data_IF_509555824345
#
_entry.id   IF_509555824345
#
_cell.length_a   1.000
_cell.length_b   1.000
_cell.length_c   1.000
_cell.angle_alpha   90.00
_cell.angle_beta   90.00
_cell.angle_gamma   90.00
#
_symmetry.space_group_name_H-M   'P 1'
#
loop_
_entity.id
_entity.type
_entity.pdbx_description
1 polymer ?
#
# COMPACT_ATOMS: atom_id res chain seq x y z
N UNK A 1 13.57 -17.11 -17.40
CA UNK A 1 12.03 -16.42 -16.64
C UNK A 1 11.72 -16.76 -15.55
N UNK A 2 11.44 -16.04 -14.42
CA UNK A 2 11.29 -16.52 -13.15
C UNK A 2 9.42 -16.29 -13.10
N UNK A 3 8.77 -17.20 -12.84
CA UNK A 3 7.58 -17.24 -12.81
C UNK A 3 7.19 -17.33 -11.35
N UNK A 4 6.03 -16.60 -10.72
CA UNK A 4 5.43 -16.45 -9.31
C UNK A 4 4.29 -17.11 -9.17
N UNK A 5 3.94 -18.45 -8.60
CA UNK A 5 2.53 -18.90 -8.68
C UNK A 5 1.38 -18.23 -7.37
N UNK A 6 0.32 -17.68 -7.58
CA UNK A 6 -0.40 -17.46 -6.59
C UNK A 6 -1.26 -18.22 -6.17
N UNK A 7 -1.68 -18.82 -4.87
CA UNK A 7 -2.47 -19.70 -4.64
C UNK A 7 -3.57 -18.72 -4.49
N UNK A 8 -4.87 -18.87 -5.25
CA UNK A 8 -6.21 -18.14 -5.26
C UNK A 8 -6.85 -18.87 -3.70
N UNK A 9 -6.62 -18.50 -2.73
CA UNK A 9 -7.73 -18.27 -1.60
C UNK A 9 -9.20 -17.42 -1.82
N UNK A 10 -10.08 -17.86 -1.91
CA UNK A 10 -11.51 -17.21 -1.93
C UNK A 10 -11.82 -16.20 -1.04
N UNK A 11 -11.30 -15.09 -2.22
CA UNK A 11 -12.16 -13.13 -1.98
C UNK A 11 -11.62 -12.76 -0.45
N UNK A 12 -10.83 -13.79 0.34
CA UNK A 12 -10.62 -13.22 1.90
C UNK A 12 -9.07 -13.11 1.80
N UNK A 13 -8.38 -13.53 1.16
CA UNK A 13 -6.63 -13.30 1.34
C UNK A 13 -6.27 -12.15 1.00
N UNK A 14 -5.82 -11.59 1.96
CA UNK A 14 -4.35 -10.21 2.27
C UNK A 14 -3.98 -10.34 1.06
N UNK A 15 -4.01 -9.10 0.22
CA UNK A 15 -3.05 -9.01 -0.88
C UNK A 15 -1.04 -9.30 -0.55
N UNK A 16 -0.80 -10.54 -1.23
CA UNK A 16 -0.26 -10.70 -1.33
C UNK A 16 0.56 -12.16 -0.56
N UNK A 17 -0.65 -12.54 -0.21
CA UNK A 17 -0.15 -13.68 0.95
C UNK A 17 -0.88 -14.97 -0.18
N UNK A 18 -0.07 -15.65 0.14
CA UNK A 18 0.40 -17.37 -0.43
C UNK A 18 1.26 -17.13 -2.16
N UNK A 19 1.91 -15.86 -2.21
CA UNK A 19 2.17 -15.57 -3.51
C UNK A 19 3.44 -16.60 -3.55
N UNK A 20 4.01 -17.28 -4.32
CA UNK A 20 5.34 -18.04 -4.24
C UNK A 20 6.15 -18.19 -5.41
N UNK A 21 7.39 -17.37 -5.01
CA UNK A 21 7.99 -18.29 -6.21
C UNK A 21 8.40 -19.23 -6.87
N UNK A 22 8.11 -19.59 -8.40
CA UNK A 22 8.15 -20.80 -9.06
C UNK A 22 9.43 -20.60 -10.07
N UNK A 23 10.50 -22.03 -10.28
CA UNK A 23 10.80 -21.37 -11.12
C UNK A 23 10.68 -23.25 -12.03
N UNK A 24 10.19 -23.31 -13.09
CA UNK A 24 10.74 -24.12 -14.40
C UNK A 24 11.29 -24.70 -14.40
N UNK A 25 12.80 -24.15 -13.97
CA UNK A 25 13.73 -25.18 -14.48
C UNK A 25 13.95 -25.93 -13.62
N UNK A 26 13.19 -26.36 -12.11
CA UNK A 26 13.06 -26.90 -10.90
C UNK A 26 11.93 -27.87 -10.64
N UNK A 27 11.30 -27.49 -10.66
CA UNK A 27 9.92 -27.47 -10.34
C UNK A 27 9.10 -27.55 -11.75
N UNK A 28 7.81 -28.44 -11.73
CA UNK A 28 7.08 -29.18 -12.51
C UNK A 28 6.11 -28.29 -12.37
N UNK A 29 5.07 -27.82 -13.26
CA UNK A 29 4.20 -27.21 -13.33
C UNK A 29 2.66 -28.26 -13.13
N UNK A 30 2.00 -27.80 -12.19
CA UNK A 30 0.57 -28.57 -11.65
C UNK A 30 -0.17 -27.84 -11.82
N UNK A 31 -1.45 -28.66 -12.93
CA UNK A 31 -3.04 -27.96 -12.61
C UNK A 31 -3.74 -28.29 -11.33
N UNK A 32 -3.67 -26.84 -10.65
CA UNK A 32 -4.30 -26.84 -9.47
C UNK A 32 -5.52 -25.53 -9.47
N UNK A 33 -6.66 -26.10 -9.24
CA UNK A 33 -7.70 -24.91 -9.46
C UNK A 33 -7.37 -23.93 -8.16
N UNK A 34 -6.68 -24.04 -7.73
CA UNK A 34 -6.70 -23.16 -6.70
C UNK A 34 -5.49 -22.17 -6.47
N UNK A 35 -5.03 -22.52 -7.89
CA UNK A 35 -3.40 -21.47 -8.52
C UNK A 35 -3.48 -21.32 -9.99
N UNK A 36 -2.59 -19.97 -9.94
CA UNK A 36 -2.36 -19.64 -11.08
C UNK A 36 -0.87 -19.45 -11.39
N UNK A 37 -0.27 -19.36 -12.25
CA UNK A 37 1.01 -19.08 -12.65
C UNK A 37 1.19 -17.46 -13.19
N UNK A 38 1.61 -16.89 -12.58
CA UNK A 38 1.79 -14.90 -13.53
C UNK A 38 3.42 -15.18 -13.38
N UNK A 39 3.37 -14.10 -15.10
CA UNK A 39 4.84 -14.25 -15.19
C UNK A 39 5.59 -13.54 -13.92
N UNK A 40 6.84 -13.05 -13.55
CA UNK A 40 7.69 -12.18 -12.73
C UNK A 40 8.49 -11.11 -13.84
N UNK A 41 7.56 -10.07 -13.29
CA UNK A 41 8.40 -8.90 -13.98
C UNK A 41 9.09 -8.22 -12.37
N UNK A 42 10.45 -8.14 -13.64
CA UNK A 42 11.22 -7.20 -12.50
C UNK A 42 10.76 -5.74 -12.61
N UNK A 43 11.04 -4.82 -11.77
CA UNK A 43 10.64 -3.64 -11.29
C UNK A 43 10.26 -2.64 -10.11
N UNK A 44 9.81 -1.92 -10.27
CA UNK A 44 9.27 -1.03 -9.27
C UNK A 44 7.90 -1.39 -9.08
N UNK A 45 7.32 -1.84 -8.14
CA UNK A 45 6.00 -1.62 -7.76
C UNK A 45 5.43 0.09 -7.16
N UNK A 46 4.54 -0.03 -8.04
CA UNK A 46 3.83 1.66 -8.32
C UNK A 46 2.02 0.86 -7.80
N UNK A 47 1.28 1.89 -7.83
CA UNK A 47 0.01 2.36 -7.52
C UNK A 47 -0.30 3.77 -8.42
N UNK A 48 -1.42 3.41 -9.34
CA UNK A 48 -1.99 4.64 -9.94
C UNK A 48 -3.75 4.89 -9.44
N UNK A 49 -4.35 5.83 -9.12
CA UNK A 49 -5.07 6.32 -8.58
C UNK A 49 -5.92 7.16 -9.85
N UNK A 50 -7.21 6.73 -10.55
CA UNK A 50 -8.13 7.37 -11.05
C UNK A 50 -9.35 7.90 -10.95
N UNK A 51 -9.69 8.71 -11.00
CA UNK A 51 -11.74 9.26 -10.55
C UNK A 51 -11.77 9.32 -12.31
N UNK A 52 -13.15 8.19 -12.15
CA UNK A 52 -13.76 8.13 -13.59
C UNK A 52 -14.91 8.97 -13.40
N UNK A 53 -15.99 9.48 -14.65
CA UNK A 53 -16.85 10.25 -14.96
C UNK A 53 -17.23 9.83 -16.15
N UNK A 54 -18.82 10.51 -16.30
CA UNK A 54 -19.41 10.73 -17.18
C UNK A 54 -18.63 11.05 -18.68
N UNK A 55 -17.70 12.19 -18.34
CA UNK A 55 -16.76 12.98 -19.71
C UNK A 55 -15.66 12.22 -19.70
N UNK A 56 -14.87 11.15 -19.12
CA UNK A 56 -13.81 10.66 -18.88
C UNK A 56 -13.53 10.11 -17.70
N UNK A 57 -11.84 10.50 -17.38
CA UNK A 57 -11.43 10.14 -16.59
C UNK A 57 -10.05 11.50 -15.80
N UNK A 58 -9.95 11.28 -14.37
CA UNK A 58 -8.62 12.37 -14.10
C UNK A 58 -7.66 11.08 -13.34
N UNK A 59 -6.13 11.60 -13.43
CA UNK A 59 -4.80 10.12 -12.93
C UNK A 59 -4.99 11.60 -11.32
N UNK A 60 -5.40 10.91 -10.44
CA UNK A 60 -5.07 12.07 -9.17
C UNK A 60 -3.79 11.71 -8.95
N UNK A 61 -2.98 10.22 -8.89
CA UNK A 61 -2.04 10.76 -8.43
C UNK A 61 -1.33 8.96 -8.46
N UNK A 62 0.35 9.27 -8.46
CA UNK A 62 0.70 8.02 -8.55
C UNK A 62 1.90 7.54 -7.06
N UNK A 63 1.71 6.40 -6.46
CA UNK A 63 2.70 6.04 -5.33
C UNK A 63 3.43 5.02 -5.84
N UNK A 64 4.51 4.88 -5.07
CA UNK A 64 5.52 3.66 -4.80
C UNK A 64 4.77 2.47 -3.65
N UNK A 65 4.67 0.94 -3.87
CA UNK A 65 4.11 0.59 -3.26
C UNK A 65 5.45 -0.53 -2.98
N UNK A 66 5.27 -0.83 -1.23
CA UNK A 66 6.16 -1.79 -0.97
C UNK A 66 5.44 -3.21 -0.70
N UNK A 67 6.40 -3.78 -0.72
CA UNK A 67 5.74 -5.53 -0.44
C UNK A 67 6.73 -6.36 0.43
N UNK A 68 6.89 -7.43 1.07
CA UNK A 68 7.78 -8.71 1.21
C UNK A 68 8.97 -7.52 2.00
N UNK A 69 8.56 -6.23 2.77
CA UNK A 69 9.93 -5.79 3.52
C UNK A 69 10.37 -6.14 4.73
N UNK A 70 11.55 -7.05 4.57
CA UNK A 70 12.06 -7.68 5.59
C UNK A 70 12.10 -7.06 7.44
N UNK A 71 12.88 -5.72 6.93
CA UNK A 71 12.61 -4.42 8.51
C UNK A 71 11.41 -4.11 8.99
N UNK A 72 10.08 -4.65 8.21
CA UNK A 72 8.82 -4.39 8.44
C UNK A 72 8.54 -5.79 9.03
N UNK A 73 9.18 -7.26 9.23
CA UNK A 73 8.89 -8.17 9.06
C UNK A 73 7.33 -8.89 8.08
N UNK A 74 7.64 -8.22 7.22
CA UNK A 74 7.02 -8.68 5.82
C UNK A 74 6.82 -9.62 5.06
N UNK A 75 6.42 -11.45 5.36
CA UNK A 75 6.70 -12.07 4.51
C UNK A 75 6.46 -11.50 2.87
N UNK A 76 7.56 -12.55 2.28
CA UNK A 76 7.77 -11.97 0.50
C UNK A 76 6.12 -11.48 0.28
N UNK A 77 6.09 -10.86 -0.96
CA UNK A 77 4.92 -9.98 -1.94
C UNK A 77 4.03 -9.68 -0.81
N UNK A 78 4.05 -9.85 0.67
CA UNK A 78 3.23 -9.23 1.59
C UNK A 78 2.73 -7.60 1.29
N UNK A 79 1.52 -7.05 0.96
CA UNK A 79 1.94 -5.38 1.13
C UNK A 79 2.15 -4.87 2.50
N UNK A 80 3.26 -4.58 2.52
CA UNK A 80 3.72 -3.48 3.40
C UNK A 80 3.96 -2.00 3.28
N UNK A 81 3.67 -1.28 2.57
CA UNK A 81 3.25 0.31 2.60
C UNK A 81 2.62 0.79 1.29
N UNK A 82 2.65 2.18 1.46
CA UNK A 82 3.01 3.04 0.08
C UNK A 82 4.08 4.24 0.51
N UNK A 83 4.22 5.33 -0.68
CA UNK A 83 5.12 6.25 -0.64
C UNK A 83 4.69 7.18 -1.66
N UNK A 84 4.27 8.13 -1.10
CA UNK A 84 4.00 9.30 -2.59
C UNK A 84 3.54 10.48 -2.14
N UNK A 85 2.98 11.73 -3.39
CA UNK A 85 3.10 11.15 -4.14
C UNK A 85 4.44 11.29 -4.95
N UNK A 86 4.69 10.05 -6.75
CA UNK A 86 5.49 10.39 -7.05
C UNK A 86 5.30 10.76 -8.91
N UNK A 87 5.92 11.58 -8.86
CA UNK A 87 6.33 11.99 -10.29
C UNK A 87 6.50 10.93 -11.55
N UNK A 88 5.17 10.75 -12.77
CA UNK A 88 5.60 9.79 -13.36
C UNK A 88 6.48 10.16 -14.55
N UNK A 89 6.93 9.59 -15.07
CA UNK A 89 7.89 9.51 -16.14
C UNK A 89 7.26 9.80 -17.58
N UNK A 90 7.68 10.52 -18.39
CA UNK A 90 6.56 10.88 -19.49
C UNK A 90 5.87 9.79 -20.35
N UNK A 91 7.02 8.95 -20.99
CA UNK A 91 6.40 7.07 -20.93
C UNK A 91 5.81 6.63 -20.32
N UNK A 92 5.54 6.17 -19.02
CA UNK A 92 4.62 6.54 -18.15
C UNK A 92 3.41 6.55 -17.77
N UNK A 93 3.76 8.25 -17.89
CA UNK A 93 2.11 8.80 -18.09
C UNK A 93 1.26 8.51 -19.14
N UNK A 94 2.44 8.44 -20.26
CA UNK A 94 1.33 7.98 -21.55
C UNK A 94 1.04 7.07 -21.16
N UNK A 95 1.44 6.08 -21.05
CA UNK A 95 0.99 4.22 -20.38
C UNK A 95 -0.31 4.75 -19.91
N UNK A 96 -0.36 5.00 -18.42
CA UNK A 96 -1.66 4.99 -17.64
C UNK A 96 -2.45 5.87 -18.30
N UNK A 97 -2.60 6.93 -19.13
CA UNK A 97 -3.36 7.50 -20.22
C UNK A 97 -4.14 6.84 -20.98
N UNK A 98 -3.38 5.87 -21.53
CA UNK A 98 -3.88 4.91 -22.75
C UNK A 98 -4.57 4.00 -21.52
N UNK A 99 -4.10 3.70 -20.81
CA UNK A 99 -4.87 2.47 -19.92
C UNK A 99 -6.18 2.91 -19.28
N UNK A 100 -6.05 4.88 -18.76
CA UNK A 100 -6.92 5.34 -18.51
C UNK A 100 -8.44 5.39 -19.97
N UNK A 101 -7.80 5.69 -20.47
CA UNK A 101 -8.74 5.65 -22.03
C UNK A 101 -9.52 4.28 -22.10
N UNK A 102 -8.79 3.15 -21.93
CA UNK A 102 -9.43 1.96 -22.50
C UNK A 102 -10.04 1.45 -21.07
N UNK A 103 -10.20 1.68 -19.97
CA UNK A 103 -10.47 1.69 -19.33
C UNK A 103 -12.03 2.44 -19.10
N UNK A 104 -12.41 3.67 -19.66
CA UNK A 104 -13.14 4.50 -19.74
C UNK A 104 -14.40 4.39 -20.80
N UNK A 105 -13.62 3.85 -22.27
CA UNK A 105 -14.49 3.58 -23.33
C UNK A 105 -14.96 2.57 -23.33
N UNK A 106 -14.35 0.84 -22.69
CA UNK A 106 -14.99 0.14 -22.54
C UNK A 106 -15.55 -0.53 -21.44
N UNK A 107 -15.49 -0.13 -20.19
CA UNK A 107 -16.05 -0.51 -19.10
C UNK A 107 -17.08 1.18 -18.52
N UNK A 108 -16.83 1.92 -18.73
CA UNK A 108 -17.42 2.84 -18.53
C UNK A 108 -17.74 3.13 -16.71
N UNK A 109 -16.56 3.02 -15.87
CA UNK A 109 -16.96 2.91 -14.60
C UNK A 109 -16.90 4.45 -13.84
N UNK A 110 -17.59 4.60 -13.01
CA UNK A 110 -17.88 5.98 -11.97
C UNK A 110 -17.09 5.81 -10.87
N UNK A 111 -16.34 6.97 -10.61
CA UNK A 111 -15.66 6.85 -8.99
C UNK A 111 -14.17 6.74 -9.45
N UNK A 112 -14.05 6.08 -8.03
CA UNK A 112 -12.58 6.18 -8.08
C UNK A 112 -11.83 4.88 -8.10
N UNK A 113 -11.05 4.24 -8.73
CA UNK A 113 -9.96 2.93 -9.18
C UNK A 113 -8.50 3.07 -8.77
N UNK A 114 -8.21 2.33 -8.57
CA UNK A 114 -6.77 2.19 -8.16
C UNK A 114 -6.59 0.71 -9.01
N UNK A 115 -4.88 1.28 -9.27
CA UNK A 115 -4.71 0.06 -10.49
C UNK A 115 -3.13 -0.16 -9.67
N UNK A 116 -2.46 -1.18 -9.69
CA UNK A 116 -1.79 -1.55 -9.05
C UNK A 116 -0.56 -2.57 -10.28
N UNK A 117 0.60 -1.93 -10.55
CA UNK A 117 1.82 -2.29 -11.72
C UNK A 117 2.87 -2.08 -11.45
N UNK A 118 3.56 -2.95 -12.03
CA UNK A 118 5.20 -2.82 -12.18
C UNK A 118 4.98 -1.45 -12.87
N UNK A 119 6.60 -0.99 -13.02
CA UNK A 119 6.89 0.11 -13.74
C UNK A 119 8.26 -0.62 -14.10
N UNK A 120 8.81 -0.96 -15.18
CA UNK A 120 10.40 -1.92 -15.94
C UNK A 120 10.28 -0.93 -17.13
N UNK A 121 11.74 -0.36 -17.05
CA UNK A 121 12.25 0.29 -18.23
C UNK A 121 11.34 1.35 -18.92
N UNK A 122 10.32 1.94 -17.73
CA UNK A 122 9.95 2.79 -18.26
C UNK A 122 8.64 2.71 -18.88
N UNK A 123 8.24 1.34 -18.65
CA UNK A 123 6.82 0.80 -19.52
C UNK A 123 5.81 -0.02 -18.30
N UNK A 124 4.78 0.61 -18.22
CA UNK A 124 3.79 0.30 -17.54
C UNK A 124 3.34 -1.11 -17.53
N UNK A 125 3.57 -2.76 -16.59
CA UNK A 125 2.95 -3.58 -16.73
C UNK A 125 1.77 -3.57 -16.35
N UNK A 126 0.09 -3.46 -15.63
CA UNK A 126 -0.55 -3.71 -15.26
C UNK A 126 -0.97 -4.89 -14.20
N UNK A 127 -1.26 -5.17 -12.77
CA UNK A 127 -1.29 -6.46 -12.28
C UNK A 127 -2.59 -6.39 -11.48
N UNK A 128 -3.15 -6.02 -11.48
CA UNK A 128 -4.45 -5.41 -10.90
C UNK A 128 -5.39 -4.02 -10.87
N UNK A 129 -6.62 -4.20 -10.81
CA UNK A 129 -7.58 -3.01 -11.20
C UNK A 129 -8.48 -3.19 -9.77
N UNK A 130 -8.68 -2.08 -8.97
CA UNK A 130 -9.15 -2.27 -7.69
C UNK A 130 -10.21 -1.32 -7.75
N UNK A 131 -11.60 -1.63 -8.09
CA UNK A 131 -13.12 -0.37 -8.27
C UNK A 131 -13.25 -0.03 -6.60
N UNK A 132 -12.12 0.20 -5.70
CA UNK A 132 -12.53 0.80 -4.19
C UNK A 132 -11.57 1.99 -3.75
N UNK A 133 -11.97 1.93 -2.74
CA UNK A 133 -10.73 2.86 -1.78
C UNK A 133 -9.34 1.89 -1.51
N UNK A 134 -8.21 2.21 -1.96
CA UNK A 134 -7.12 1.53 -1.69
C UNK A 134 -6.09 2.27 -0.37
N UNK A 135 -5.23 1.45 -0.15
CA UNK A 135 -4.11 1.62 1.18
C UNK A 135 -2.93 3.33 0.62
N UNK A 136 -3.35 3.13 -0.88
CA UNK A 136 -2.27 4.67 -2.14
C UNK A 136 -3.19 5.26 -1.98
N UNK A 137 -4.61 5.45 -1.87
CA UNK A 137 -5.54 6.98 -1.78
C UNK A 137 -5.19 7.50 -0.83
N UNK A 138 -5.12 6.76 0.29
CA UNK A 138 -5.10 7.38 1.66
C UNK A 138 -3.74 8.37 1.81
N UNK A 139 -2.49 7.65 0.99
CA UNK A 139 -1.36 8.03 1.06
C UNK A 139 -1.15 9.30 0.20
N UNK A 140 -1.91 9.19 -1.34
CA UNK A 140 -2.33 10.53 -2.05
C UNK A 140 -3.20 11.62 -0.65
N UNK A 141 -3.98 11.35 -0.63
CA UNK A 141 -4.77 12.14 -0.07
C UNK A 141 -4.11 12.97 1.10
N UNK A 142 -3.74 12.62 1.88
CA UNK A 142 -2.85 12.98 2.86
C UNK A 142 -1.57 14.30 2.34
N UNK A 143 -0.97 13.55 1.51
CA UNK A 143 -0.19 14.14 0.51
C UNK A 143 -0.36 15.52 -0.05
N UNK A 144 -1.96 15.39 -0.98
CA UNK A 144 -2.39 16.14 -1.76
C UNK A 144 -3.13 17.35 -1.26
N UNK A 145 -3.11 16.93 -0.44
CA UNK A 145 -5.04 17.42 1.01
C UNK A 145 -5.54 17.70 0.71
N UNK A 146 -6.17 16.50 -0.40
CA UNK A 146 -7.30 15.99 -1.44
C UNK A 146 -8.45 15.37 -0.76
N UNK A 147 -10.15 15.46 -0.75
CA UNK A 147 -10.88 14.09 -0.02
C UNK A 147 -10.72 13.16 -1.73
N UNK A 148 -10.37 12.36 -1.77
CA UNK A 148 -10.78 11.45 -2.77
C UNK A 148 -12.48 11.31 -2.79
N UNK A 149 -13.11 10.88 -1.42
CA UNK A 149 -14.20 9.75 -1.39
C UNK A 149 -15.11 11.30 -1.77
N UNK A 150 -14.74 12.61 -1.59
CA UNK A 150 -15.79 14.15 -2.47
C UNK A 150 -15.12 13.49 -3.51
N UNK A 151 -14.47 13.31 -4.62
CA UNK A 151 -14.39 13.16 -5.81
C UNK A 151 -14.88 11.64 -6.16
N UNK A 152 -15.12 10.41 -5.70
CA UNK A 152 -15.81 9.66 -5.82
C UNK A 152 -17.56 10.06 -5.66
N UNK A 153 -18.01 10.89 -4.98
CA UNK A 153 -19.27 11.09 -4.74
C UNK A 153 -19.51 12.33 -6.05
N UNK A 154 -19.13 13.50 -6.38
CA UNK A 154 -18.88 14.27 -7.39
C UNK A 154 -19.10 13.61 -8.66
N UNK A 155 -18.67 12.05 -8.79
CA UNK A 155 -18.29 11.34 -10.31
C UNK A 155 -19.86 10.77 -10.25
N UNK A 156 -20.75 10.56 -9.59
CA UNK A 156 -21.80 10.34 -8.84
C UNK A 156 -22.80 11.59 -9.23
N UNK A 157 -22.34 12.63 -9.43
CA UNK A 157 -23.71 13.94 -9.42
C UNK A 157 -23.90 14.23 -7.76
N UNK A 158 -23.00 13.41 -6.92
CA UNK A 158 -23.62 14.18 -5.31
C UNK A 158 -22.45 14.75 -5.07
N UNK A 159 -23.50 16.60 -5.10
CA UNK A 159 -22.45 17.53 -4.33
C UNK A 159 -22.08 17.64 -2.77
N UNK A 160 -20.72 17.76 -2.56
CA UNK A 160 -20.35 17.77 -1.33
C UNK A 160 -21.06 18.83 -0.20
N UNK A 161 -21.32 18.18 0.96
CA UNK A 161 -21.68 19.48 1.85
C UNK A 161 -21.02 20.19 2.57
N UNK A 162 -19.55 19.81 2.67
CA UNK A 162 -18.45 20.75 2.66
C UNK A 162 -17.51 20.68 1.65
N UNK A 163 -16.87 21.51 1.09
CA UNK A 163 -15.64 21.74 0.41
C UNK A 163 -14.17 21.31 1.74
N UNK A 164 -13.61 20.79 1.66
CA UNK A 164 -12.09 20.48 2.30
C UNK A 164 -11.21 21.62 1.43
N UNK A 165 -10.19 22.44 2.41
CA UNK A 165 -10.03 23.66 1.78
C UNK A 165 -8.56 22.80 1.38
N UNK A 166 -7.91 22.83 0.11
CA UNK A 166 -6.62 21.84 -0.31
C UNK A 166 -5.63 22.46 0.30
N UNK A 167 -4.63 21.71 1.25
CA UNK A 167 -3.76 22.21 1.58
C UNK A 167 -2.67 22.52 0.78
N UNK A 168 -2.15 23.84 1.49
CA UNK A 168 -1.42 24.88 0.41
C UNK A 168 0.16 24.48 0.12
N UNK A 169 0.52 23.46 0.90
CA UNK A 169 1.90 22.60 0.66
C UNK A 169 1.95 21.31 0.20
N UNK A 170 2.66 20.69 -0.69
CA UNK A 170 2.44 19.68 -0.84
C UNK A 170 3.70 18.84 -0.35
N UNK A 171 3.21 17.85 0.36
CA UNK A 171 4.19 16.83 0.80
C UNK A 171 4.49 15.44 0.25
N UNK A 172 5.41 14.55 0.57
CA UNK A 172 5.63 13.79 0.85
C UNK A 172 5.24 12.55 1.36
N UNK A 173 4.19 11.92 1.85
CA UNK A 173 3.35 10.66 3.01
C UNK A 173 4.56 9.32 2.16
N UNK A 174 4.56 8.45 3.65
CA UNK A 174 5.11 7.27 3.79
C UNK A 174 3.62 6.32 4.55
N UNK A 175 3.08 5.72 4.40
CA UNK A 175 2.79 4.30 4.99
C UNK A 175 3.47 3.10 5.40
N UNK A 176 3.71 2.79 6.53
CA UNK A 176 4.19 1.08 6.15
C UNK A 176 3.49 0.56 7.23
N UNK A 177 3.26 -0.51 7.18
CA UNK A 177 2.63 -1.49 7.98
C UNK A 177 3.45 -2.39 9.17
N UNK A 178 3.72 -2.46 10.02
CA UNK A 178 4.62 -3.26 11.11
C UNK A 178 4.22 -4.57 10.83
N UNK A 179 4.48 -5.79 10.83
CA UNK A 179 4.07 -7.35 11.33
C UNK A 179 4.89 -7.76 12.46
N UNK A 180 3.99 -8.52 13.02
CA UNK A 180 4.42 -9.06 14.65
C UNK A 180 5.93 -9.93 13.79
N UNK A 181 6.75 -9.76 15.04
CA UNK A 181 8.68 -10.65 14.17
C UNK A 181 8.27 -11.75 15.14
N UNK A 182 7.69 -12.30 15.97
CA UNK A 182 6.65 -13.10 17.05
C UNK A 182 5.67 -13.18 17.51
N UNK A 183 5.20 -13.88 18.58
CA UNK A 183 4.16 -13.47 19.08
C UNK A 183 4.27 -12.11 20.23
N UNK A 184 3.70 -11.38 20.20
CA UNK A 184 4.17 -10.23 20.41
C UNK A 184 2.24 -9.94 21.92
N UNK A 185 2.40 -9.37 22.74
CA UNK A 185 1.49 -8.92 23.67
C UNK A 185 1.95 -7.37 23.55
N UNK A 186 0.64 -6.64 23.40
CA UNK A 186 0.73 -5.17 23.26
C UNK A 186 0.55 -4.56 24.37
N UNK A 187 2.03 -3.85 24.89
CA UNK A 187 2.44 -3.04 26.27
C UNK A 187 1.26 -1.59 26.57
N UNK A 188 1.19 -1.79 27.92
CA UNK A 188 0.84 -0.62 28.35
C UNK A 188 1.40 0.55 28.20
N UNK A 189 2.83 0.86 27.53
CA UNK A 189 3.46 2.37 27.31
C UNK A 189 4.00 2.45 25.94
N UNK A 190 3.18 1.66 24.95
CA UNK A 190 3.17 1.45 23.72
C UNK A 190 2.73 3.24 23.19
N UNK A 191 4.01 3.56 22.08
CA UNK A 191 4.31 4.76 21.57
C UNK A 191 2.64 5.52 21.53
N UNK A 192 1.93 4.98 21.14
CA UNK A 192 0.42 5.00 20.81
C UNK A 192 -0.57 5.37 21.46
N UNK A 193 -0.17 5.13 23.01
CA UNK A 193 -1.21 5.10 23.92
C UNK A 193 -1.35 6.37 24.35
N UNK A 194 -0.19 7.56 24.17
CA UNK A 194 -0.40 9.12 24.91
C UNK A 194 -1.16 9.63 23.73
N UNK A 195 -1.16 9.24 22.05
CA UNK A 195 -1.44 10.01 21.03
C UNK A 195 -3.13 10.50 21.22
N UNK A 196 -3.58 11.67 21.71
CA UNK A 196 -5.11 11.69 21.55
C UNK A 196 -5.30 11.82 19.96
N UNK A 197 -7.10 11.38 20.02
CA UNK A 197 -7.77 11.19 18.54
C UNK A 197 -7.46 12.20 17.98
N UNK A 198 -7.07 12.71 17.30
CA UNK A 198 -7.36 14.33 16.45
C UNK A 198 -7.52 14.42 14.99
N UNK A 199 -8.04 14.32 14.56
CA UNK A 199 -8.45 14.04 13.01
C UNK A 199 -8.16 15.00 12.16
N UNK A 200 -7.92 16.30 13.03
CA UNK A 200 -7.32 17.47 12.00
C UNK A 200 -6.08 17.43 12.08
N UNK A 201 -5.26 16.28 12.83
CA UNK A 201 -3.78 16.41 12.53
C UNK A 201 -3.10 15.31 11.97
N UNK A 202 -1.76 15.25 11.55
CA UNK A 202 -1.48 14.72 10.90
C UNK A 202 -1.02 13.29 11.96
N UNK A 203 -1.46 12.18 11.68
CA UNK A 203 -1.51 10.81 12.59
C UNK A 203 0.20 10.05 12.63
N UNK A 204 1.05 10.06 12.87
CA UNK A 204 2.15 8.85 13.21
C UNK A 204 2.05 7.86 12.75
N UNK A 205 0.33 7.38 14.01
CA UNK A 205 0.36 6.15 14.10
C UNK A 205 -1.37 5.46 13.43
N UNK A 206 -1.55 4.77 13.05
CA UNK A 206 -3.03 4.53 12.72
C UNK A 206 -3.18 2.50 12.94
N UNK A 207 -4.38 2.27 12.56
CA UNK A 207 -4.94 0.88 12.79
C UNK A 207 -4.29 0.63 14.64
N UNK A 208 -4.18 1.41 15.70
CA UNK A 208 -3.88 1.47 16.78
C UNK A 208 -4.94 0.02 17.42
N UNK A 209 -3.53 -1.19 18.03
CA UNK A 209 -4.11 -2.79 18.62
C UNK A 209 -4.64 -1.81 20.06
N UNK A 210 -5.11 -2.56 20.78
CA UNK A 210 -5.68 -2.42 22.24
C UNK A 210 -5.17 -2.97 22.82
N UNK A 211 -4.17 -2.73 23.87
CA UNK A 211 -3.12 -2.75 25.35
C UNK A 211 -3.77 -4.00 25.48
N UNK A 212 -2.70 -5.14 25.92
CA UNK A 212 -3.35 -6.52 26.64
C UNK A 212 -3.58 -7.30 25.19
N UNK A 213 -3.74 -6.71 24.22
CA UNK A 213 -3.82 -8.11 23.21
C UNK A 213 -3.02 -8.52 22.74
N UNK A 214 -2.79 -10.15 22.31
CA UNK A 214 -2.39 -10.94 21.73
C UNK A 214 -2.12 -11.05 20.23
N UNK A 215 -1.02 -10.55 19.25
CA UNK A 215 -1.04 -10.56 18.28
C UNK A 215 -0.27 -11.65 17.48
N UNK A 216 -0.37 -12.35 16.63
CA UNK A 216 0.30 -14.02 16.12
C UNK A 216 1.39 -13.32 14.96
N UNK A 217 2.96 -13.85 15.04
CA UNK A 217 3.85 -13.85 14.40
C UNK A 217 3.44 -13.81 12.70
N UNK A 218 3.51 -12.50 12.06
CA UNK A 218 3.11 -12.38 10.66
C UNK A 218 2.26 -11.63 10.33
N UNK A 219 1.58 -10.81 11.91
CA UNK A 219 0.29 -10.58 11.48
C UNK A 219 0.55 -9.06 11.61
N UNK A 220 -0.45 -8.14 10.97
CA UNK A 220 -0.33 -6.28 11.33
C UNK A 220 -0.42 -6.29 12.80
N UNK A 221 0.30 -5.58 12.97
CA UNK A 221 0.60 -4.81 14.85
C UNK A 221 0.17 -3.06 14.32
N UNK A 222 0.60 -2.78 14.12
CA UNK A 222 0.31 -0.84 13.63
C UNK A 222 0.86 -0.12 12.41
N UNK A 223 0.05 0.46 11.80
CA UNK A 223 0.13 1.38 10.67
C UNK A 223 1.02 2.32 11.13
N UNK A 224 2.51 2.44 10.74
CA UNK A 224 2.68 3.79 11.07
C UNK A 224 2.95 4.84 9.47
N UNK A 225 3.33 5.88 10.15
CA UNK A 225 3.08 7.03 8.47
C UNK A 225 3.98 7.94 8.82
N UNK A 226 4.69 8.59 7.84
CA UNK A 226 6.22 9.82 7.66
C UNK A 226 5.49 10.69 7.04
N UNK A 227 5.57 11.59 7.44
CA UNK A 227 5.58 12.69 6.67
C UNK A 227 6.89 13.74 6.54
N UNK A 228 7.49 14.32 5.21
CA UNK A 228 8.50 15.26 4.90
C UNK A 228 8.48 16.26 3.24
N UNK A 229 9.86 16.61 3.03
CA UNK A 229 9.59 17.21 1.93
C UNK A 229 10.32 16.28 0.97
N UNK A 230 10.79 14.90 0.95
CA UNK A 230 11.17 13.93 0.15
C UNK A 230 11.08 12.44 0.77
N UNK A 231 11.05 11.84 -0.44
CA UNK A 231 11.08 10.24 -0.37
C UNK A 231 12.38 9.92 0.43
N UNK A 232 13.32 10.28 0.21
CA UNK A 232 14.66 9.99 1.00
C UNK A 232 14.28 10.50 2.90
N UNK A 233 13.62 11.22 2.95
CA UNK A 233 13.55 11.65 4.28
C UNK A 233 12.08 10.93 5.08
N UNK A 234 10.95 10.79 4.24
CA UNK A 234 9.95 9.88 4.47
C UNK A 234 10.76 8.16 5.04
N UNK A 235 11.49 7.56 3.89
CA UNK A 235 12.36 6.34 3.94
C UNK A 235 12.63 6.57 5.41
N UNK A 236 13.19 7.39 5.68
CA UNK A 236 14.38 7.23 6.90
C UNK A 236 13.55 7.40 8.33
N UNK A 237 12.56 8.24 7.99
CA UNK A 237 11.33 8.39 9.00
C UNK A 237 11.05 6.74 9.42
N UNK A 238 10.76 6.59 8.87
CA UNK A 238 9.75 5.00 8.41
C UNK A 238 10.58 3.95 9.26
N UNK A 239 12.04 4.40 8.88
CA UNK A 239 13.26 3.18 9.23
C UNK A 239 13.24 3.49 11.00
N UNK A 240 13.49 5.19 11.18
CA UNK A 240 13.59 4.93 12.67
C UNK A 240 12.41 4.48 13.62
N UNK A 241 11.06 4.80 13.11
CA UNK A 241 9.90 4.40 13.73
C UNK A 241 9.96 2.77 13.76
N UNK A 242 10.32 2.32 12.71
CA UNK A 242 10.68 0.65 12.55
C UNK A 242 11.48 0.50 13.79
N UNK A 243 12.65 0.68 14.06
CA UNK A 243 13.80 0.62 14.55
C UNK A 243 13.24 0.58 16.58
N UNK A 244 12.12 1.35 16.35
CA UNK A 244 11.43 2.14 18.03
C UNK A 244 10.70 0.88 18.31
N UNK A 245 9.92 0.17 17.36
CA UNK A 245 9.02 -0.82 17.22
C UNK A 245 9.84 -1.87 17.60
N UNK A 246 10.97 -2.40 17.26
CA UNK A 246 11.70 -3.52 17.41
C UNK A 246 12.64 -3.32 18.53
N UNK A 247 12.92 -2.42 18.87
CA UNK A 247 12.74 -2.24 20.29
C UNK A 247 11.80 -2.02 21.45
N UNK A 248 10.64 -1.87 21.00
CA UNK A 248 9.36 -2.14 21.92
C UNK A 248 8.95 -3.12 22.27
N UNK A 249 9.31 -4.46 21.06
CA UNK A 249 9.01 -5.44 20.74
C UNK A 249 10.03 -7.05 20.79
N UNK A 250 11.27 -6.30 21.49
CA UNK A 250 12.48 -7.04 21.91
C UNK A 250 13.19 -7.50 20.34
N UNK A 251 13.10 -7.46 19.46
CA UNK A 251 13.33 -8.08 18.36
C UNK A 251 15.15 -8.12 18.24
N UNK A 252 15.48 -9.36 18.33
CA UNK A 252 16.98 -10.12 18.67
C UNK A 252 16.97 -10.28 19.96
N UNK A 253 16.23 -9.60 20.96
CA UNK A 253 16.38 -10.07 22.47
C UNK A 253 16.47 -11.81 22.89
N UNK A 254 15.62 -12.25 21.57
CA UNK A 254 15.17 -13.37 22.15
C UNK A 254 15.80 -14.87 21.49
N UNK A 255 16.81 -14.40 20.59
CA UNK A 255 18.03 -15.32 20.41
C UNK A 255 18.98 -15.99 21.73
N UNK A 256 18.81 -15.43 22.64
CA UNK A 256 19.93 -15.65 24.17
C UNK A 256 19.44 -16.42 25.03
N UNK A 257 17.59 -16.83 25.10
CA UNK A 257 17.44 -17.55 26.02
C UNK A 257 16.93 -18.58 25.72
N UNK A 258 17.42 -19.30 24.82
CA UNK A 258 17.01 -21.04 24.84
C UNK A 258 18.36 -21.01 24.79
N UNK A 259 19.04 -21.53 26.12
CA UNK A 259 20.14 -22.09 26.38
C UNK A 259 19.41 -23.27 27.68
#
# INVERSE_FOLDING_TARGET
MKWVSKRLRPILSPPGLGIKPFDPSKQTMVEDPDFYYLEFIKGESRSAIFCFNESGFELLGTSIQSSGTQSLHADDFLYSGNMGPVKPCSSELKDLQTIGEIISSNYRPLGLLGMDYILNDSKVYPLEINPRYTASMEVLELALGQNFITKHMQAFGIKPIYENPARTEPSVIGKAIYYAPHDVLIPEDAPWVSIEPNPRLFSTFADIPKTGSAIHRGSPVVTIFAKADSLTEVKAQLKTRTSQLDSLFHVGTLQNNLV
#
